data_IF_558181149547
#
_entry.id   IF_558181149547
#
_cell.length_a   1.000
_cell.length_b   1.000
_cell.length_c   1.000
_cell.angle_alpha   90.00
_cell.angle_beta   90.00
_cell.angle_gamma   90.00
#
_symmetry.space_group_name_H-M   'P 1'
#
loop_
_entity.id
_entity.type
_entity.pdbx_description
1 polymer ?
#
# COMPACT_ATOMS: atom_id res chain seq x y z
N UNK A 1 1.34 -18.37 11.94
CA UNK A 1 2.11 -16.80 11.40
C UNK A 1 1.01 -16.38 10.17
N UNK A 2 0.78 -14.99 10.37
CA UNK A 2 -0.38 -14.37 9.32
C UNK A 2 0.38 -13.73 8.41
N UNK A 3 -0.14 -14.34 6.82
CA UNK A 3 0.42 -13.69 5.42
C UNK A 3 0.29 -12.21 5.54
N UNK A 4 -0.49 -11.57 6.43
CA UNK A 4 -1.06 -10.14 5.35
C UNK A 4 0.14 -8.98 6.40
N UNK A 5 1.41 -9.27 6.80
CA UNK A 5 2.42 -8.33 7.52
C UNK A 5 3.58 -8.08 6.62
N UNK A 6 3.85 -7.28 5.34
CA UNK A 6 4.89 -7.30 4.94
C UNK A 6 6.14 -6.48 5.51
N UNK A 7 6.76 -7.43 5.48
CA UNK A 7 8.16 -7.26 7.09
C UNK A 7 9.30 -6.69 6.06
N UNK A 8 9.39 -6.79 4.55
CA UNK A 8 10.53 -5.73 3.23
C UNK A 8 9.97 -5.19 2.32
N UNK A 9 10.49 -4.39 1.92
CA UNK A 9 9.59 -3.56 0.92
C UNK A 9 9.79 -4.43 -0.34
N UNK A 10 9.01 -4.08 -1.17
CA UNK A 10 9.34 -4.67 -2.67
C UNK A 10 9.95 -4.05 -3.65
N UNK A 11 10.27 -2.72 -3.62
CA UNK A 11 11.26 -2.13 -4.29
C UNK A 11 12.65 -1.92 -3.57
N UNK A 12 12.98 -1.73 -2.75
CA UNK A 12 14.42 -1.59 -2.01
C UNK A 12 14.62 -2.34 -0.96
N UNK A 13 14.25 -3.74 -0.41
CA UNK A 13 14.15 -4.81 0.63
C UNK A 13 14.40 -4.58 2.00
N UNK A 14 14.14 -2.52 1.75
CA UNK A 14 14.43 -2.24 3.28
C UNK A 14 13.45 -2.78 4.23
N UNK A 15 13.30 -2.41 5.58
CA UNK A 15 12.56 -2.19 5.83
C UNK A 15 11.01 -1.55 6.53
N UNK A 16 10.19 -1.88 6.48
CA UNK A 16 8.97 -1.59 6.82
C UNK A 16 8.74 -1.16 8.22
N UNK A 17 7.62 0.35 8.49
CA UNK A 17 7.12 0.60 9.84
C UNK A 17 5.62 0.61 10.01
N UNK A 18 4.86 0.49 10.60
CA UNK A 18 3.87 0.62 10.74
C UNK A 18 3.51 1.87 10.83
N UNK A 19 2.49 3.16 10.26
CA UNK A 19 2.81 4.61 10.63
C UNK A 19 0.96 4.21 10.54
N UNK A 20 0.77 5.70 10.93
CA UNK A 20 -0.55 6.69 10.86
C UNK A 20 -0.75 7.56 10.20
N UNK A 21 -1.16 7.23 8.62
CA UNK A 21 -1.46 8.46 7.53
C UNK A 21 -2.66 9.34 7.64
N UNK A 22 -2.47 10.81 7.19
CA UNK A 22 -3.20 11.58 7.58
C UNK A 22 -3.99 12.17 5.91
N UNK A 23 -4.92 12.01 5.81
CA UNK A 23 -5.43 12.61 4.28
C UNK A 23 -6.64 13.71 4.48
N UNK A 24 -6.73 14.59 3.88
CA UNK A 24 -7.51 15.94 4.11
C UNK A 24 -9.13 14.93 4.14
N UNK A 25 -9.35 13.94 3.71
CA UNK A 25 -10.39 13.35 3.67
C UNK A 25 -10.23 12.09 4.94
N UNK A 26 -9.69 11.59 5.14
CA UNK A 26 -9.86 9.98 5.22
C UNK A 26 -8.04 9.83 6.39
N UNK A 27 -8.40 8.82 7.43
CA UNK A 27 -7.01 8.39 8.31
C UNK A 27 -7.09 7.00 7.96
N UNK A 28 -5.69 6.43 7.43
CA UNK A 28 -5.66 4.76 7.70
C UNK A 28 -4.07 4.76 8.39
N UNK A 29 -3.94 3.75 8.67
CA UNK A 29 -2.86 2.78 8.72
C UNK A 29 -2.06 1.69 7.75
N UNK A 30 -0.89 2.33 8.13
CA UNK A 30 -0.11 1.24 6.99
C UNK A 30 1.64 0.98 7.19
N UNK A 31 2.04 0.77 6.57
CA UNK A 31 3.77 0.10 6.06
C UNK A 31 4.22 0.95 5.61
N UNK A 32 5.17 1.91 5.90
CA UNK A 32 5.83 2.36 5.22
C UNK A 32 7.95 2.46 5.05
N UNK A 33 8.14 2.15 4.05
CA UNK A 33 9.38 1.75 3.66
C UNK A 33 10.37 2.88 4.68
N UNK A 34 11.57 2.51 5.26
CA UNK A 34 12.44 3.84 5.74
C UNK A 34 13.09 4.44 5.11
N UNK A 35 13.21 3.85 3.81
CA UNK A 35 14.38 3.70 2.54
C UNK A 35 13.72 4.48 1.93
N UNK A 36 12.91 4.00 1.38
CA UNK A 36 12.08 4.46 -0.42
C UNK A 36 10.89 5.10 0.00
N UNK A 37 10.38 4.87 1.05
CA UNK A 37 8.90 5.66 0.99
C UNK A 37 7.88 4.82 1.37
N UNK A 38 7.86 3.96 0.32
CA UNK A 38 6.98 2.94 -0.58
C UNK A 38 6.23 2.99 0.77
N UNK A 39 4.62 3.25 0.50
CA UNK A 39 3.36 2.38 1.16
C UNK A 39 2.95 1.72 0.79
N UNK A 40 2.99 0.70 1.57
CA UNK A 40 1.43 -0.56 1.78
C UNK A 40 0.75 -1.20 2.71
N UNK A 41 -0.38 -1.37 2.31
CA UNK A 41 -1.56 -1.55 3.40
C UNK A 41 -2.27 -2.71 2.34
N UNK A 42 -3.15 -3.26 2.82
CA UNK A 42 -4.30 -4.15 2.54
C UNK A 42 -5.07 -3.79 1.12
N UNK A 43 -5.11 -2.98 0.95
CA UNK A 43 -6.12 -1.83 0.41
C UNK A 43 -5.26 -1.57 -1.16
N UNK A 44 -3.70 -1.13 -1.02
CA UNK A 44 -2.89 -0.81 -1.23
C UNK A 44 -2.71 -2.12 -2.43
N UNK A 45 -2.32 -3.82 -1.66
CA UNK A 45 -1.71 -4.42 -1.79
C UNK A 45 -3.00 -5.31 -2.88
N UNK A 46 -4.63 -5.43 -2.62
CA UNK A 46 -5.54 -5.56 -2.93
C UNK A 46 -5.24 -5.30 -4.64
N UNK A 47 -5.70 -4.05 -4.81
CA UNK A 47 -5.94 -2.39 -5.90
C UNK A 47 -4.34 -3.37 -7.02
N UNK A 48 -3.13 -3.34 -5.95
CA UNK A 48 -2.16 -3.63 -7.14
C UNK A 48 -2.16 -5.23 -7.65
N UNK A 49 -2.82 -6.22 -6.80
CA UNK A 49 -3.16 -7.31 -7.38
C UNK A 49 -4.00 -7.30 -8.91
N UNK A 50 -5.23 -6.66 -8.59
CA UNK A 50 -6.59 -6.28 -9.40
C UNK A 50 -5.78 -5.95 -10.64
N UNK A 51 -4.70 -4.81 -10.66
CA UNK A 51 -4.35 -4.03 -11.84
C UNK A 51 -3.42 -5.21 -12.46
N UNK A 52 -2.35 -6.06 -12.05
CA UNK A 52 -1.89 -7.21 -12.72
C UNK A 52 -2.79 -8.50 -13.09
N UNK A 53 -3.51 -8.58 -12.70
CA UNK A 53 -4.89 -9.50 -13.13
C UNK A 53 -5.34 -8.68 -14.18
N UNK A 54 -5.19 -7.48 -14.66
CA UNK A 54 -5.60 -7.15 -15.97
C UNK A 54 -7.13 -6.52 -15.69
N UNK A 55 -7.87 -6.13 -14.30
CA UNK A 55 -9.02 -5.54 -13.81
C UNK A 55 -8.69 -4.28 -13.82
N UNK A 56 -9.17 -3.26 -15.10
CA UNK A 56 -9.05 -2.03 -14.92
C UNK A 56 -9.69 -1.58 -13.80
N UNK A 57 -8.85 -0.88 -12.93
CA UNK A 57 -9.51 0.28 -11.83
C UNK A 57 -10.13 1.09 -12.58
N UNK A 58 -11.16 1.24 -12.87
CA UNK A 58 -11.35 3.02 -13.72
C UNK A 58 -11.40 3.52 -12.33
N UNK A 59 -10.47 5.02 -12.68
CA UNK A 59 -9.70 5.51 -11.25
C UNK A 59 -10.59 7.04 -12.00
N UNK A 60 -11.26 6.57 -13.28
CA UNK A 60 -11.70 7.88 -13.52
C UNK A 60 -13.31 8.02 -13.04
N UNK A 61 -13.67 8.30 -12.25
CA UNK A 61 -14.89 8.27 -11.33
C UNK A 61 -14.89 9.77 -10.14
N UNK A 62 -14.08 11.04 -10.63
CA UNK A 62 -14.88 12.15 -10.08
C UNK A 62 -14.09 13.08 -10.71
N UNK A 63 -14.09 13.78 -11.71
CA UNK A 63 -14.04 14.79 -12.73
C UNK A 63 -15.43 14.79 -14.06
#
# INVERSE_FOLDING_TARGET
>A
MSPLHPTKCVRCMGNLVYNKFYSPREQFWGWQCVICGEIVDPVILENRDRIRAGQAIDVFRMA
#
